data_IF_913686577354
#
_entry.id   IF_913686577354
#
_cell.length_a   1.000
_cell.length_b   1.000
_cell.length_c   1.000
_cell.angle_alpha   90.00
_cell.angle_beta   90.00
_cell.angle_gamma   90.00
#
_symmetry.space_group_name_H-M   'P 1'
#
loop_
_entity.id
_entity.type
_entity.pdbx_description
1 polymer ?
#
# COMPACT_ATOMS: atom_id res chain seq x y z
N UNK A 1 -16.80 -10.39 -8.82
CA UNK A 1 -16.25 -8.55 -9.30
C UNK A 1 -15.53 -7.97 -8.61
N UNK A 2 -16.43 -7.98 -7.68
CA UNK A 2 -15.69 -6.57 -6.62
C UNK A 2 -14.54 -7.31 -5.84
N UNK A 3 -14.31 -8.60 -5.56
CA UNK A 3 -13.11 -9.37 -5.12
C UNK A 3 -12.49 -9.19 -5.71
N UNK A 4 -12.03 -9.47 -7.06
CA UNK A 4 -10.96 -8.92 -7.95
C UNK A 4 -10.61 -7.63 -7.64
N UNK A 5 -11.34 -6.75 -7.58
CA UNK A 5 -11.30 -5.51 -7.65
C UNK A 5 -9.80 -5.08 -6.05
N UNK A 6 -10.79 -5.86 -5.06
CA UNK A 6 -10.16 -5.80 -3.72
C UNK A 6 -8.51 -6.40 -4.04
N UNK A 7 -8.81 -7.52 -4.70
CA UNK A 7 -7.10 -8.07 -4.76
C UNK A 7 -6.36 -7.58 -5.42
N UNK A 8 -6.57 -6.71 -6.55
CA UNK A 8 -5.78 -6.01 -7.44
C UNK A 8 -5.23 -4.99 -6.43
N UNK A 9 -6.32 -3.74 -6.28
CA UNK A 9 -5.84 -3.25 -5.35
C UNK A 9 -4.50 -3.19 -3.96
N UNK A 10 -4.90 -4.11 -3.42
CA UNK A 10 -4.16 -5.07 -2.06
C UNK A 10 -2.95 -5.54 -2.74
N UNK A 11 -2.38 -6.18 -4.08
CA UNK A 11 -1.56 -6.40 -4.44
C UNK A 11 -0.82 -5.32 -5.21
N UNK A 12 -1.03 -3.86 -5.58
CA UNK A 12 -0.97 -2.83 -6.38
C UNK A 12 -0.41 -2.42 -5.43
N UNK A 13 -1.22 -2.09 -3.90
CA UNK A 13 -0.75 -1.59 -2.92
C UNK A 13 0.55 -1.87 -2.06
N UNK A 14 0.40 -3.29 -1.61
CA UNK A 14 2.02 -4.25 -1.19
C UNK A 14 3.07 -3.96 -2.21
N UNK A 15 2.81 -3.94 -3.84
CA UNK A 15 3.75 -3.78 -4.55
C UNK A 15 4.00 -2.31 -4.64
N UNK A 16 3.53 -1.48 -4.35
CA UNK A 16 4.01 0.11 -4.35
C UNK A 16 4.59 0.40 -2.92
N UNK A 17 4.35 -0.08 -1.80
CA UNK A 17 5.08 -0.20 -0.65
C UNK A 17 6.46 -0.79 -0.66
N UNK A 18 6.22 -2.38 -0.55
CA UNK A 18 7.97 -3.08 -0.79
C UNK A 18 8.65 -2.24 -2.60
N UNK A 19 8.49 -1.85 -3.41
CA UNK A 19 8.78 -0.93 -4.11
C UNK A 19 9.67 0.26 -3.49
N UNK A 20 8.55 0.53 -2.95
CA UNK A 20 9.19 1.85 -2.79
C UNK A 20 10.36 2.11 -1.15
N UNK A 21 9.98 0.99 -0.42
CA UNK A 21 11.01 0.57 0.68
C UNK A 21 12.16 0.27 0.11
N UNK A 22 12.98 -0.48 -1.12
CA UNK A 22 13.71 -1.06 -1.63
C UNK A 22 14.28 -0.17 -2.14
N UNK A 23 13.42 0.88 -2.92
CA UNK A 23 14.16 1.88 -3.28
C UNK A 23 14.76 2.87 -2.67
N UNK A 24 13.46 2.95 -1.55
CA UNK A 24 14.87 4.17 -0.68
C UNK A 24 16.25 3.57 -0.21
N UNK A 25 15.82 2.35 0.32
CA UNK A 25 17.34 1.85 0.61
C UNK A 25 18.62 1.76 -0.45
N UNK A 26 17.85 1.73 -1.32
CA UNK A 26 19.26 1.35 -2.84
C UNK A 26 19.49 2.37 -3.03
N UNK A 27 18.28 3.68 -2.96
CA UNK A 27 18.51 5.13 -3.75
C UNK A 27 19.69 6.15 -2.69
N UNK A 28 20.46 6.31 -3.43
CA UNK A 28 21.69 7.21 -2.96
C UNK A 28 21.19 8.58 -3.39
N UNK A 29 19.94 9.19 -3.97
CA UNK A 29 20.05 10.41 -4.66
C UNK A 29 18.82 10.78 -3.53
N UNK A 30 18.57 11.96 -3.41
CA UNK A 30 17.53 12.56 -2.45
C UNK A 30 15.94 12.32 -3.47
N UNK A 31 16.32 13.02 -4.82
CA UNK A 31 15.07 12.75 -5.33
C UNK A 31 14.11 11.81 -5.38
N UNK A 32 15.19 10.71 -5.58
CA UNK A 32 14.33 8.78 -5.79
C UNK A 32 14.08 8.85 -4.07
N UNK A 33 14.34 9.25 -3.23
CA UNK A 33 14.34 8.88 -1.63
C UNK A 33 12.70 9.46 -1.64
N UNK A 34 12.61 11.00 -2.08
CA UNK A 34 11.13 11.66 -2.15
C UNK A 34 10.11 10.88 -2.66
N UNK A 35 10.82 10.28 -3.56
CA UNK A 35 9.60 9.73 -4.49
C UNK A 35 9.41 8.39 -4.35
N UNK A 36 10.49 7.85 -3.22
CA UNK A 36 9.87 6.07 -2.57
C UNK A 36 8.92 6.73 -1.66
N UNK A 37 9.46 7.63 -0.76
CA UNK A 37 8.33 8.26 0.28
C UNK A 37 7.28 8.26 0.15
N UNK A 38 6.78 9.00 -1.25
CA UNK A 38 5.71 9.51 -1.90
C UNK A 38 4.80 7.68 -2.07
N UNK A 39 5.75 7.12 -2.53
CA UNK A 39 5.29 5.83 -2.79
C UNK A 39 4.69 4.91 -1.91
N UNK A 40 5.09 4.94 -1.10
CA UNK A 40 5.07 4.09 0.07
C UNK A 40 3.88 4.85 0.83
N UNK A 41 3.72 6.34 1.12
CA UNK A 41 2.63 6.88 1.67
C UNK A 41 1.29 6.44 0.75
N UNK A 42 1.40 6.74 -0.79
CA UNK A 42 0.15 6.41 -1.05
C UNK A 42 -0.13 4.68 -1.12
N UNK A 43 0.38 3.81 -0.72
CA UNK A 43 0.20 2.55 -0.75
C UNK A 43 -0.34 2.32 0.41
N UNK A 44 -0.01 2.98 1.51
CA UNK A 44 -0.30 3.06 2.66
C UNK A 44 -1.92 3.33 2.97
N UNK A 45 -1.99 4.54 2.05
CA UNK A 45 -3.52 5.25 2.11
C UNK A 45 -4.30 4.39 1.60
N UNK A 46 -3.93 3.76 0.08
CA UNK A 46 -4.46 2.71 -0.50
C UNK A 46 -4.86 1.90 0.46
N UNK A 47 -4.38 1.40 1.14
CA UNK A 47 -4.38 0.00 1.99
C UNK A 47 -5.33 0.31 3.33
N UNK A 48 -5.16 2.04 3.79
CA UNK A 48 -5.82 2.34 4.65
C UNK A 48 -7.30 2.41 4.30
N UNK A 49 -7.42 3.03 3.05
CA UNK A 49 -9.07 3.10 2.44
C UNK A 49 -9.57 1.85 2.43
N UNK A 50 -8.72 0.47 1.59
CA UNK A 50 -9.53 -0.71 1.71
C UNK A 50 -9.90 -1.04 2.70
N UNK A 51 -9.26 -0.87 4.46
CA UNK A 51 -9.62 -1.71 5.52
C UNK A 51 -10.79 -0.66 5.83
N UNK A 52 -11.18 0.29 5.48
CA UNK A 52 -12.38 1.29 6.02
C UNK A 52 -13.76 1.15 5.58
N UNK A 53 -13.30 0.64 4.03
CA UNK A 53 -14.56 -0.31 3.63
C UNK A 53 -14.94 -1.32 3.89
N UNK A 54 -13.79 -1.76 3.97
CA UNK A 54 -14.02 -3.53 4.38
C UNK A 54 -14.41 -3.69 5.82
N UNK A 55 -15.65 -4.29 6.43
CA UNK A 55 -15.94 -4.11 7.81
C UNK A 55 -15.06 -5.66 8.54
N UNK A 56 -13.82 -5.27 8.47
CA UNK A 56 -12.72 -6.18 9.34
C UNK A 56 -13.29 -7.01 10.47
N UNK A 57 -13.46 -5.29 11.00
CA UNK A 57 -13.91 -5.66 12.37
C UNK A 57 -14.72 -6.58 12.78
N UNK A 58 -16.05 -7.33 12.02
CA UNK A 58 -17.22 -7.89 12.35
C UNK A 58 -16.73 -9.84 12.55
N UNK A 59 -15.07 -9.65 11.65
CA UNK A 59 -14.75 -11.00 11.72
C UNK A 59 -13.93 -11.04 12.82
N UNK A 60 -13.44 -10.17 13.84
CA UNK A 60 -12.84 -10.34 14.85
C UNK A 60 -13.47 -10.57 16.43
N UNK A 61 -15.20 -10.40 15.72
CA UNK A 61 -16.29 -9.77 17.19
C UNK A 61 -16.61 -11.36 17.63
N UNK A 62 -16.31 -12.00 18.54
CA UNK A 62 -17.03 -12.79 19.40
C UNK A 62 -18.15 -13.63 18.83
#
# INVERSE_FOLDING_TARGET
>A
MEFLILIVLGVLGAACIVGGIVGYCKSGSARVKIISAAAIAAGAVMWAAILLITPVSSSIGP
#
